data_IF_796432531459
#
_entry.id   IF_796432531459
#
_cell.length_a   1.000
_cell.length_b   1.000
_cell.length_c   1.000
_cell.angle_alpha   90.00
_cell.angle_beta   90.00
_cell.angle_gamma   90.00
#
_symmetry.space_group_name_H-M   'P 1'
#
loop_
_entity.id
_entity.type
_entity.pdbx_description
1 polymer ?
#
# COMPACT_ATOMS: atom_id res chain seq x y z
N UNK A 1 13.67 5.67 29.40
CA UNK A 1 12.11 5.97 29.98
C UNK A 1 11.35 4.64 29.16
N UNK A 2 10.84 3.78 29.78
CA UNK A 2 10.15 2.65 29.63
C UNK A 2 8.88 2.92 29.41
N UNK A 3 8.43 1.73 28.27
CA UNK A 3 7.12 1.97 27.45
C UNK A 3 5.95 2.26 28.47
N UNK A 4 5.78 2.08 29.57
CA UNK A 4 4.53 2.45 30.37
C UNK A 4 4.84 4.01 31.36
N UNK A 5 5.97 4.21 31.19
CA UNK A 5 6.78 5.48 31.32
C UNK A 5 6.27 6.76 29.98
N UNK A 6 6.51 6.17 29.07
CA UNK A 6 5.99 7.30 27.95
C UNK A 6 3.98 6.91 27.76
N UNK A 7 3.88 5.64 28.09
CA UNK A 7 1.97 5.92 28.02
C UNK A 7 1.51 6.76 29.50
N UNK A 8 2.79 6.71 30.38
CA UNK A 8 2.08 7.56 31.75
C UNK A 8 1.89 9.37 31.40
N UNK A 9 3.00 9.23 29.96
CA UNK A 9 2.98 11.06 29.51
C UNK A 9 1.72 11.45 28.77
N UNK A 10 1.05 10.45 28.24
CA UNK A 10 -0.35 10.19 27.66
C UNK A 10 -1.18 10.53 28.52
N UNK A 11 -0.81 9.96 29.94
CA UNK A 11 -2.04 10.35 30.94
C UNK A 11 -3.27 9.24 31.46
N UNK A 12 -2.10 8.11 30.52
CA UNK A 12 -2.74 6.88 31.41
C UNK A 12 -2.09 6.31 32.57
N UNK A 13 -2.75 5.24 33.04
CA UNK A 13 -2.56 4.59 34.85
C UNK A 13 -1.77 3.24 33.81
N UNK A 14 -0.59 3.06 34.28
CA UNK A 14 0.19 2.14 33.96
C UNK A 14 -0.53 1.19 34.36
N UNK A 15 -0.85 0.63 35.57
CA UNK A 15 -1.21 -0.73 36.03
C UNK A 15 -2.82 -1.44 35.93
N UNK A 16 -3.54 0.07 34.99
CA UNK A 16 -4.88 -0.31 34.33
C UNK A 16 -4.43 -0.67 32.97
N UNK A 17 -3.69 -1.18 32.22
CA UNK A 17 -3.49 -1.23 31.00
C UNK A 17 -3.00 -2.78 31.26
N UNK A 18 -3.57 -3.57 29.56
CA UNK A 18 -3.08 -4.50 29.58
C UNK A 18 -3.21 -5.13 28.04
N UNK A 19 -2.08 -6.05 27.49
CA UNK A 19 -1.89 -6.68 26.51
C UNK A 19 -3.06 -6.88 25.85
N UNK A 20 -3.65 -6.75 24.55
CA UNK A 20 -4.77 -7.04 24.06
C UNK A 20 -5.88 -5.66 23.64
N UNK A 21 -6.79 -6.15 23.42
CA UNK A 21 -7.96 -4.55 23.42
C UNK A 21 -8.69 -4.50 24.17
N UNK A 22 -8.49 -3.45 24.52
CA UNK A 22 -9.41 -3.05 25.91
C UNK A 22 -10.58 -1.60 25.54
N UNK A 23 -11.65 -1.51 26.70
CA UNK A 23 -12.44 -0.18 26.53
C UNK A 23 -12.07 -0.08 28.02
N UNK A 24 -11.35 1.37 27.96
CA UNK A 24 -11.03 2.37 29.31
C UNK A 24 -11.80 3.54 29.70
N UNK A 25 -11.75 4.41 30.38
CA UNK A 25 -11.97 5.77 31.07
C UNK A 25 -10.99 6.66 29.72
N UNK A 26 -11.29 7.45 29.05
CA UNK A 26 -10.61 8.93 28.66
C UNK A 26 -9.99 9.55 29.34
N UNK A 27 -8.46 9.52 29.18
CA UNK A 27 -7.96 10.79 30.30
C UNK A 27 -8.27 12.29 29.56
N UNK A 28 -8.09 12.09 28.26
CA UNK A 28 -8.72 13.87 28.01
C UNK A 28 -9.83 14.15 28.60
N UNK A 29 -11.34 13.46 28.07
CA UNK A 29 -13.07 13.82 28.33
C UNK A 29 -13.41 13.61 29.19
N UNK A 30 -13.02 12.19 30.10
CA UNK A 30 -13.97 11.44 31.12
C UNK A 30 -14.21 12.31 32.48
N UNK A 31 -13.07 13.08 32.66
CA UNK A 31 -13.66 13.68 34.03
C UNK A 31 -14.10 14.96 33.69
N UNK A 32 -14.02 15.42 32.41
CA UNK A 32 -14.40 16.99 32.06
C UNK A 32 -16.02 16.89 31.82
N UNK A 33 -16.63 15.45 31.74
CA UNK A 33 -17.86 15.49 31.10
C UNK A 33 -19.24 15.65 32.32
N UNK A 34 -20.01 16.70 31.72
CA UNK A 34 -21.33 16.62 32.39
C UNK A 34 -21.91 15.50 32.61
N UNK A 35 -22.05 14.65 31.83
CA UNK A 35 -22.93 13.29 32.16
C UNK A 35 -21.66 12.39 32.36
N UNK A 36 -22.37 10.37 32.14
CA UNK A 36 -21.76 9.24 31.65
C UNK A 36 -19.90 9.45 32.08
N UNK A 37 -19.44 9.92 33.17
CA UNK A 37 -18.09 9.87 33.18
C UNK A 37 -17.33 8.78 33.73
N UNK A 38 -17.83 7.80 33.81
CA UNK A 38 -17.56 6.46 34.14
C UNK A 38 -17.60 5.56 32.56
N UNK A 39 -17.96 6.11 32.05
CA UNK A 39 -17.98 5.21 30.57
C UNK A 39 -16.78 5.00 30.05
N UNK A 40 -16.17 3.88 30.12
CA UNK A 40 -14.92 3.55 29.13
C UNK A 40 -15.02 3.61 27.37
N UNK A 41 -15.59 4.59 27.14
CA UNK A 41 -15.45 5.19 25.85
C UNK A 41 -14.29 5.80 25.12
N UNK A 42 -12.79 4.79 25.53
CA UNK A 42 -11.91 5.07 24.73
C UNK A 42 -11.51 3.61 24.65
N UNK A 43 -11.53 3.12 23.00
CA UNK A 43 -10.44 2.12 22.58
C UNK A 43 -9.24 1.82 22.91
N UNK A 44 -8.62 0.95 23.44
CA UNK A 44 -7.61 0.13 23.23
C UNK A 44 -6.60 -0.67 23.00
N UNK A 45 -5.88 -0.70 21.85
CA UNK A 45 -5.04 -2.04 21.71
C UNK A 45 -3.93 -2.07 22.18
N UNK A 46 -3.34 -3.05 22.70
CA UNK A 46 -1.95 -2.95 23.22
C UNK A 46 -1.04 -4.30 22.57
N UNK A 47 0.03 -4.00 22.23
CA UNK A 47 0.83 -5.64 21.66
C UNK A 47 2.15 -5.42 22.14
N UNK A 48 2.91 -6.32 21.49
CA UNK A 48 3.80 -6.13 21.45
C UNK A 48 5.10 -4.94 20.68
N UNK A 49 4.14 -4.70 19.75
CA UNK A 49 4.94 -3.38 18.98
C UNK A 49 4.73 -1.77 19.81
N UNK A 50 3.78 -2.13 20.69
CA UNK A 50 3.05 -0.49 21.25
C UNK A 50 1.71 -0.71 22.07
N UNK A 51 1.22 -0.06 21.91
CA UNK A 51 -0.30 0.60 22.01
C UNK A 51 -0.86 1.68 20.99
N UNK A 52 -2.21 1.62 20.73
CA UNK A 52 -2.72 2.66 20.19
C UNK A 52 -4.46 2.69 20.73
N UNK A 53 -4.95 3.77 20.61
CA UNK A 53 -6.02 4.33 21.27
C UNK A 53 -6.78 5.44 20.32
N UNK A 54 -7.84 5.58 20.62
CA UNK A 54 -8.96 6.16 20.25
C UNK A 54 -10.08 6.28 20.53
N UNK A 55 -10.53 7.10 21.07
CA UNK A 55 -11.29 7.74 22.29
C UNK A 55 -13.25 8.17 21.51
N UNK A 56 -14.01 7.47 21.38
CA UNK A 56 -15.74 7.43 20.57
C UNK A 56 -15.92 8.55 21.01
N UNK A 57 -15.77 9.95 22.09
CA UNK A 57 -16.55 10.71 22.47
C UNK A 57 -15.29 11.92 22.05
N UNK A 58 -14.25 12.05 22.27
CA UNK A 58 -13.57 13.23 21.57
C UNK A 58 -12.40 13.16 20.39
N UNK A 59 -12.78 12.01 19.69
CA UNK A 59 -11.75 11.73 18.98
C UNK A 59 -10.39 11.97 19.11
N UNK A 60 -9.92 12.01 20.27
CA UNK A 60 -8.57 11.65 21.03
C UNK A 60 -8.04 10.28 20.64
N UNK A 61 -7.18 10.43 19.57
CA UNK A 61 -6.37 9.49 19.50
C UNK A 61 -4.91 9.51 19.47
N UNK A 62 -3.67 8.17 19.56
CA UNK A 62 -2.77 8.17 19.48
C UNK A 62 -2.08 7.18 19.25
N UNK A 63 -0.70 6.66 19.34
CA UNK A 63 -0.19 5.39 19.41
C UNK A 63 1.38 5.93 20.44
N UNK A 64 1.81 4.74 20.71
CA UNK A 64 3.37 4.65 21.62
C UNK A 64 3.81 3.30 21.24
N UNK A 65 5.01 3.39 20.65
CA UNK A 65 5.68 2.34 20.43
C UNK A 65 6.75 1.48 21.91
N UNK A 66 6.88 0.91 21.85
CA UNK A 66 8.12 -0.21 22.80
C UNK A 66 9.20 0.13 22.09
N UNK A 67 9.80 0.98 22.51
CA UNK A 67 11.11 1.06 22.15
C UNK A 67 12.41 -0.13 22.55
N UNK A 68 12.07 -1.36 21.30
CA UNK A 68 12.62 -2.35 21.05
C UNK A 68 13.76 -2.96 20.02
N UNK A 69 14.75 -2.57 20.45
CA UNK A 69 16.02 -3.14 19.59
C UNK A 69 15.94 -4.87 19.44
N UNK A 70 15.09 -4.74 19.64
CA UNK A 70 14.02 -6.40 19.48
C UNK A 70 13.32 -6.51 18.40
N UNK A 71 13.64 -7.44 17.44
CA UNK A 71 12.29 -7.42 15.98
C UNK A 71 11.33 -8.05 16.60
N UNK A 72 10.10 -7.51 16.40
CA UNK A 72 8.82 -8.01 17.42
C UNK A 72 8.54 -9.43 16.17
N UNK A 73 8.71 -10.39 17.71
CA UNK A 73 8.29 -11.40 17.80
C UNK A 73 6.99 -11.50 17.24
N UNK A 74 7.19 -11.67 15.41
CA UNK A 74 5.60 -11.87 14.47
C UNK A 74 5.11 -13.05 15.29
N UNK A 75 4.12 -12.54 16.09
CA UNK A 75 2.65 -13.30 15.96
C UNK A 75 2.36 -13.87 15.34
N UNK A 76 2.32 -15.35 15.19
CA UNK A 76 2.41 -15.97 13.45
C UNK A 76 0.81 -16.37 14.41
N UNK A 77 -0.66 -15.30 14.21
CA UNK A 77 -1.31 -15.67 13.88
C UNK A 77 -1.17 -16.91 12.99
N UNK A 78 -1.92 -18.20 13.19
CA UNK A 78 -1.69 -19.45 12.61
C UNK A 78 -2.92 -19.26 11.53
N UNK A 79 -2.89 -18.36 10.44
CA UNK A 79 -3.27 -18.40 9.62
C UNK A 79 -3.91 -19.23 8.90
N UNK A 80 -4.77 -20.45 9.05
CA UNK A 80 -4.92 -21.39 7.93
C UNK A 80 -4.30 -21.27 6.54
N UNK A 81 -2.89 -22.01 6.51
CA UNK A 81 -2.38 -21.95 5.12
C UNK A 81 -3.96 -22.08 3.69
N UNK A 82 -3.77 -21.26 2.77
CA UNK A 82 -4.54 -21.48 2.12
C UNK A 82 -4.57 -22.73 1.25
N UNK A 83 -5.61 -22.69 0.57
CA UNK A 83 -5.94 -24.44 -0.03
C UNK A 83 -5.54 -23.51 -1.59
N UNK A 84 -4.18 -23.18 -1.92
CA UNK A 84 -4.06 -23.26 -3.71
C UNK A 84 -4.74 -24.01 -4.52
N UNK A 85 -5.64 -24.00 -5.32
CA UNK A 85 -5.74 -24.91 -6.28
C UNK A 85 -5.11 -25.39 -7.23
N UNK A 86 -5.31 -26.51 -7.70
CA UNK A 86 -4.35 -26.76 -9.01
C UNK A 86 -4.57 -25.73 -10.34
N UNK A 87 -2.83 -25.16 -10.68
CA UNK A 87 -2.95 -23.85 -12.32
C UNK A 87 -2.51 -24.81 -12.65
N UNK A 88 -2.65 -24.09 -14.12
CA UNK A 88 -2.20 -24.98 -15.41
C UNK A 88 -1.56 -23.63 -16.37
N UNK A 89 -0.58 -24.14 -17.40
CA UNK A 89 0.01 -23.62 -17.96
C UNK A 89 -1.30 -22.38 -19.06
N UNK A 90 -0.46 -21.57 -19.50
CA UNK A 90 -1.80 -20.41 -20.27
C UNK A 90 -1.79 -20.90 -21.12
N UNK A 91 -3.18 -20.87 -21.20
CA UNK A 91 -4.11 -20.99 -22.72
C UNK A 91 -4.06 -20.29 -23.67
N UNK A 92 -3.89 -20.82 -24.85
CA UNK A 92 -3.40 -19.64 -26.00
C UNK A 92 -4.38 -18.16 -25.94
N UNK A 93 -5.64 -17.83 -25.79
CA UNK A 93 -6.64 -17.39 -25.93
C UNK A 93 -6.38 -16.50 -24.52
N UNK A 94 -5.60 -16.73 -23.23
CA UNK A 94 -4.79 -15.53 -22.28
C UNK A 94 -3.59 -15.16 -23.30
N UNK A 95 -2.91 -16.19 -23.54
CA UNK A 95 -1.74 -15.40 -24.06
C UNK A 95 -1.97 -14.22 -25.54
N UNK A 96 -2.90 -14.90 -26.13
CA UNK A 96 -3.26 -13.56 -27.11
C UNK A 96 -4.19 -13.06 -26.95
N UNK A 97 -4.76 -12.94 -24.96
CA UNK A 97 -5.24 -11.47 -24.74
C UNK A 97 -4.03 -10.64 -24.42
N UNK A 98 -2.80 -11.35 -23.62
CA UNK A 98 -2.10 -10.70 -23.20
C UNK A 98 -0.97 -9.83 -24.38
N UNK A 99 -1.09 -10.75 -25.55
CA UNK A 99 -0.37 -10.42 -26.17
C UNK A 99 -1.10 -8.77 -26.97
N UNK A 100 -2.42 -8.91 -27.26
CA UNK A 100 -2.91 -7.42 -27.46
C UNK A 100 -2.76 -6.23 -26.57
N UNK A 101 -2.78 -6.47 -25.32
CA UNK A 101 -2.10 -5.47 -24.20
C UNK A 101 -0.24 -5.29 -24.69
N UNK A 102 0.07 -5.71 -25.24
CA UNK A 102 1.36 -5.34 -25.69
C UNK A 102 2.36 -6.41 -24.50
N UNK A 103 1.95 -7.12 -24.11
CA UNK A 103 2.79 -7.83 -22.46
C UNK A 103 3.05 -9.49 -23.31
N UNK A 104 4.74 -9.49 -23.27
CA UNK A 104 5.25 -10.60 -23.86
C UNK A 104 5.33 -11.54 -22.72
N UNK A 105 5.32 -13.31 -23.28
CA UNK A 105 5.59 -14.52 -22.56
C UNK A 105 6.87 -14.40 -21.65
N UNK A 106 7.63 -13.77 -21.75
CA UNK A 106 8.89 -13.70 -21.17
C UNK A 106 8.48 -13.00 -19.36
N UNK A 107 7.58 -11.84 -19.84
CA UNK A 107 6.96 -11.03 -18.60
C UNK A 107 6.14 -11.75 -18.06
N UNK A 108 4.81 -12.90 -18.79
CA UNK A 108 3.77 -14.17 -18.19
C UNK A 108 4.74 -14.62 -17.07
N UNK A 109 5.93 -15.23 -17.76
CA UNK A 109 6.31 -16.43 -17.23
C UNK A 109 7.50 -16.06 -15.66
N UNK A 110 7.89 -15.12 -15.74
CA UNK A 110 8.71 -14.43 -14.95
C UNK A 110 7.86 -13.71 -13.78
N UNK A 111 6.92 -13.40 -13.95
CA UNK A 111 5.61 -12.62 -13.20
C UNK A 111 4.72 -14.15 -12.83
N UNK A 112 4.90 -15.67 -12.80
CA UNK A 112 4.03 -16.40 -12.56
C UNK A 112 2.81 -16.46 -13.08
N UNK A 113 2.66 -15.89 -13.63
CA UNK A 113 1.26 -15.79 -14.35
C UNK A 113 0.76 -17.24 -14.91
N UNK A 114 -0.53 -17.84 -14.60
CA UNK A 114 -0.97 -19.16 -14.75
C UNK A 114 -2.80 -18.92 -15.25
N UNK A 115 -2.74 -20.51 -15.23
CA UNK A 115 -4.44 -20.53 -15.78
C UNK A 115 -5.42 -21.07 -14.86
N UNK A 116 -6.35 -21.05 -14.35
CA UNK A 116 -7.08 -21.52 -13.42
C UNK A 116 -8.37 -21.51 -13.56
N UNK A 117 -9.32 -22.16 -12.59
CA UNK A 117 -10.83 -22.29 -12.49
C UNK A 117 -11.16 -21.42 -11.27
N UNK A 118 -11.93 -20.41 -11.49
CA UNK A 118 -12.60 -19.65 -10.75
C UNK A 118 -13.76 -19.61 -10.23
N UNK A 119 -14.18 -19.67 -8.64
CA UNK A 119 -15.59 -19.59 -8.23
C UNK A 119 -15.79 -18.22 -8.10
N UNK A 120 -16.76 -17.96 -9.29
CA UNK A 120 -17.28 -16.10 -9.39
C UNK A 120 -18.69 -16.37 -9.30
N UNK A 121 -19.59 -15.99 -8.42
CA UNK A 121 -21.18 -15.59 -8.15
C UNK A 121 -21.63 -17.39 -8.09
N UNK A 122 -21.36 -18.05 -7.88
CA UNK A 122 -21.27 -19.50 -7.89
C UNK A 122 -21.12 -20.27 -8.90
N UNK A 123 -20.61 -19.67 -9.68
CA UNK A 123 -20.19 -20.33 -11.17
C UNK A 123 -18.72 -21.09 -11.24
N UNK A 124 -18.47 -22.14 -11.69
CA UNK A 124 -17.17 -22.11 -12.39
C UNK A 124 -16.18 -21.30 -13.29
N UNK A 125 -15.60 -20.59 -13.79
CA UNK A 125 -15.01 -19.62 -14.84
C UNK A 125 -13.44 -20.14 -15.00
N UNK A 126 -13.59 -20.27 -16.41
CA UNK A 126 -11.81 -20.51 -16.59
C UNK A 126 -11.64 -18.49 -16.51
N UNK A 127 -9.96 -18.81 -16.09
CA UNK A 127 -9.65 -17.33 -15.64
C UNK A 127 -8.30 -17.58 -15.53
N UNK A 128 -7.55 -16.32 -15.49
CA UNK A 128 -6.29 -15.82 -15.43
C UNK A 128 -5.59 -15.85 -13.65
N UNK A 129 -4.74 -16.19 -13.64
CA UNK A 129 -4.45 -16.83 -12.42
C UNK A 129 -3.32 -15.99 -12.03
N UNK A 130 -3.12 -15.18 -11.29
CA UNK A 130 -2.11 -14.09 -10.82
C UNK A 130 -1.73 -14.49 -9.67
N UNK A 131 -0.51 -14.95 -9.65
CA UNK A 131 0.09 -15.68 -8.17
C UNK A 131 1.10 -15.33 -7.15
N UNK A 132 0.76 -15.16 -6.29
CA UNK A 132 1.59 -14.08 -4.86
C UNK A 132 2.27 -14.80 -4.53
N UNK A 133 3.57 -14.61 -4.58
CA UNK A 133 4.35 -15.39 -3.49
C UNK A 133 4.94 -14.69 -2.35
N UNK A 134 5.44 -15.29 -1.16
CA UNK A 134 6.50 -14.89 -0.57
C UNK A 134 7.80 -14.59 -0.85
N UNK A 135 8.51 -13.75 0.05
CA UNK A 135 10.28 -13.46 -0.35
C UNK A 135 10.81 -15.33 -0.61
N UNK A 136 10.31 -16.06 -0.03
CA UNK A 136 10.43 -17.70 0.07
C UNK A 136 10.29 -18.21 -1.61
N UNK A 137 9.54 -17.78 -2.05
CA UNK A 137 8.55 -18.18 -3.62
C UNK A 137 7.68 -19.02 -3.17
N UNK A 138 6.89 -19.22 -2.32
CA UNK A 138 5.76 -19.72 -1.66
C UNK A 138 4.73 -19.20 -2.37
N UNK A 139 4.06 -20.21 -2.87
CA UNK A 139 2.55 -19.39 -2.94
C UNK A 139 1.73 -18.84 -1.71
N UNK A 140 1.64 -17.64 -1.94
CA UNK A 140 0.37 -17.51 -0.34
C UNK A 140 -0.79 -16.92 -0.79
N UNK A 141 -1.03 -17.03 -1.82
CA UNK A 141 -2.34 -16.44 -2.66
C UNK A 141 -2.73 -16.46 -3.95
N UNK A 142 -3.44 -16.23 -5.01
CA UNK A 142 -3.85 -16.81 -6.04
C UNK A 142 -5.05 -15.84 -6.29
N UNK A 143 -4.66 -14.60 -6.97
CA UNK A 143 -6.08 -13.77 -7.97
C UNK A 143 -6.02 -14.39 -9.13
N UNK A 144 -7.69 -14.24 -8.93
CA UNK A 144 -8.46 -15.00 -10.49
C UNK A 144 -8.77 -13.87 -11.10
N UNK A 145 -8.44 -13.87 -12.16
CA UNK A 145 -9.79 -12.53 -13.47
C UNK A 145 -9.86 -13.68 -14.44
N UNK A 146 -11.52 -13.59 -14.64
CA UNK A 146 -12.34 -14.16 -15.32
C UNK A 146 -12.50 -13.13 -16.59
N UNK A 147 -12.65 -13.60 -17.89
CA UNK A 147 -12.71 -12.70 -18.95
C UNK A 147 -13.88 -11.47 -19.01
N UNK A 148 -15.08 -11.36 -18.36
CA UNK A 148 -15.87 -10.04 -18.26
C UNK A 148 -15.07 -9.72 -16.77
N UNK A 149 -13.99 -9.59 -16.54
CA UNK A 149 -13.75 -9.18 -14.93
C UNK A 149 -14.26 -9.02 -13.99
N UNK A 150 -14.44 -10.05 -13.78
CA UNK A 150 -14.94 -10.35 -12.42
C UNK A 150 -13.54 -11.06 -11.45
N UNK A 151 -13.33 -10.81 -10.35
CA UNK A 151 -12.52 -11.31 -9.78
C UNK A 151 -12.72 -11.98 -8.80
N UNK A 152 -11.84 -12.78 -8.37
CA UNK A 152 -12.00 -13.64 -6.93
C UNK A 152 -10.59 -14.09 -6.69
N UNK A 153 -10.52 -14.40 -5.00
CA UNK A 153 -8.92 -15.03 -4.33
C UNK A 153 -9.02 -16.12 -3.79
N UNK A 154 -8.47 -16.57 -3.74
CA UNK A 154 -8.65 -17.98 -2.31
C UNK A 154 -8.39 -17.39 -1.11
N UNK A 155 -9.41 -18.58 -0.68
CA UNK A 155 -9.96 -18.19 0.92
C UNK A 155 -9.34 -18.56 1.62
N UNK A 156 -8.53 -17.59 2.63
CA UNK A 156 -7.26 -17.67 3.56
C UNK A 156 -6.00 -16.94 2.65
N UNK A 157 -6.37 -16.71 1.68
CA UNK A 157 -5.14 -16.24 0.84
C UNK A 157 -4.34 -14.98 1.43
N UNK A 158 -2.84 -15.08 1.65
CA UNK A 158 -2.65 -13.64 2.49
C UNK A 158 -1.96 -12.70 1.26
N UNK A 159 -2.50 -11.27 1.67
CA UNK A 159 -3.03 -10.34 1.07
C UNK A 159 -1.75 -9.54 1.07
N UNK A 160 -0.58 -9.82 0.36
CA UNK A 160 0.60 -9.24 0.12
C UNK A 160 0.39 -8.39 -1.20
N UNK A 161 1.26 -7.45 -1.75
CA UNK A 161 1.38 -7.02 -3.08
C UNK A 161 1.85 -8.17 -3.86
N UNK A 162 1.17 -8.56 -4.99
CA UNK A 162 1.62 -8.92 -6.24
C UNK A 162 2.97 -8.60 -6.79
N UNK A 163 3.78 -9.38 -7.32
CA UNK A 163 5.69 -9.54 -7.63
C UNK A 163 6.03 -8.86 -6.32
N UNK A 164 5.43 -9.02 -5.05
CA UNK A 164 6.72 -8.56 -3.77
C UNK A 164 8.08 -9.48 -3.83
N UNK A 165 7.60 -10.90 -4.32
CA UNK A 165 8.54 -11.88 -4.23
C UNK A 165 9.98 -11.13 -4.93
N UNK A 166 9.38 -10.55 -6.50
CA UNK A 166 10.71 -10.18 -7.36
C UNK A 166 11.41 -9.06 -7.17
N UNK A 167 10.74 -7.42 -5.64
CA UNK A 167 11.30 -6.70 -5.47
C UNK A 167 12.34 -6.40 -5.12
N UNK A 168 13.60 -5.91 -5.21
CA UNK A 168 14.57 -5.75 -4.98
C UNK A 168 14.99 -4.44 -3.62
N UNK A 169 14.60 -5.07 -2.73
CA UNK A 169 14.67 -3.60 -1.11
C UNK A 169 15.92 -2.93 -1.07
N UNK A 170 17.02 -2.96 -2.02
CA UNK A 170 18.21 -2.66 -1.63
C UNK A 170 18.02 -1.34 -2.91
N UNK A 171 17.36 -1.34 -4.09
CA UNK A 171 17.34 -0.59 -5.20
C UNK A 171 16.41 0.87 -4.21
N UNK A 172 16.54 2.02 -4.89
CA UNK A 172 16.24 3.11 -4.11
C UNK A 172 14.54 3.67 -4.92
N UNK A 173 13.94 3.06 -6.06
CA UNK A 173 12.86 2.97 -6.58
C UNK A 173 11.78 1.81 -6.34
N UNK A 174 10.63 2.25 -6.04
CA UNK A 174 9.79 1.17 -6.35
C UNK A 174 8.72 1.81 -7.11
N UNK A 175 8.14 1.03 -7.49
CA UNK A 175 6.57 1.76 -8.48
C UNK A 175 5.38 0.47 -7.94
N UNK A 176 4.47 1.05 -7.78
CA UNK A 176 2.98 0.78 -7.08
C UNK A 176 1.92 1.34 -8.11
N UNK A 177 1.28 0.28 -8.74
CA UNK A 177 0.39 -0.04 -9.39
C UNK A 177 -0.77 -0.55 -9.00
N UNK A 178 -2.10 -0.42 -9.51
CA UNK A 178 -3.24 -0.29 -9.08
C UNK A 178 -3.68 -2.00 -9.60
N UNK A 179 -3.28 -1.97 -10.65
CA UNK A 179 -3.97 -3.68 -11.38
C UNK A 179 -3.03 -4.51 -11.60
N UNK A 180 -2.50 -6.04 -11.30
CA UNK A 180 -1.48 -6.66 -11.96
C UNK A 180 -1.30 -6.54 -13.20
N UNK A 181 -2.07 -6.55 -14.12
CA UNK A 181 -1.88 -5.91 -15.64
C UNK A 181 -0.88 -4.82 -15.74
N UNK A 182 -1.32 -3.85 -14.49
CA UNK A 182 -0.59 -2.69 -14.99
C UNK A 182 0.68 -2.98 -14.57
N UNK A 183 1.35 -3.86 -13.36
CA UNK A 183 2.75 -4.14 -13.15
C UNK A 183 3.16 -4.69 -13.87
N UNK A 184 2.42 -5.61 -14.85
CA UNK A 184 2.97 -6.33 -15.92
C UNK A 184 3.39 -5.73 -16.85
N UNK A 185 2.79 -4.47 -17.38
CA UNK A 185 2.77 -3.61 -18.21
C UNK A 185 4.23 -2.73 -17.87
N UNK A 186 4.68 -2.14 -16.47
CA UNK A 186 5.94 -1.79 -16.39
C UNK A 186 6.50 -2.55 -16.38
N UNK A 187 6.81 -3.96 -16.08
CA UNK A 187 7.34 -4.98 -16.28
C UNK A 187 7.91 -5.34 -17.80
N UNK A 188 7.02 -5.01 -18.55
CA UNK A 188 7.08 -5.32 -20.11
C UNK A 188 7.84 -3.40 -20.85
N UNK A 189 7.58 -2.78 -19.92
CA UNK A 189 8.73 -1.04 -20.11
C UNK A 189 9.69 -1.25 -19.71
N UNK A 190 10.31 -2.57 -19.36
CA UNK A 190 11.77 -2.42 -18.33
C UNK A 190 11.39 -1.85 -16.88
N UNK A 191 10.28 -1.99 -16.03
CA UNK A 191 10.79 -0.95 -14.78
C UNK A 191 10.70 -2.59 -14.02
N UNK A 192 11.95 -3.33 -13.50
CA UNK A 192 11.28 -4.49 -12.76
C UNK A 192 10.78 -4.82 -11.14
N UNK A 193 11.05 -2.96 -10.73
CA UNK A 193 10.91 -3.35 -9.03
C UNK A 193 9.42 -2.58 -8.92
N UNK A 194 8.30 -3.24 -9.26
CA UNK A 194 7.43 -2.94 -9.56
C UNK A 194 6.17 -3.86 -8.79
N UNK A 195 5.79 -3.56 -7.88
CA UNK A 195 4.22 -4.08 -7.28
C UNK A 195 2.83 -3.56 -8.00
N UNK A 196 1.93 -4.62 -7.43
CA UNK A 196 0.49 -4.25 -7.70
C UNK A 196 -0.24 -4.25 -6.01
N UNK A 197 -0.95 -3.71 -5.66
CA UNK A 197 -1.70 -3.40 -4.73
C UNK A 197 -2.78 -4.66 -4.59
N UNK A 198 -2.71 -5.53 -3.45
CA UNK A 198 -3.77 -6.86 -3.86
C UNK A 198 -5.18 -6.86 -4.15
N UNK A 199 -6.01 -5.81 -3.34
CA UNK A 199 -7.27 -5.75 -3.50
C UNK A 199 -7.64 -4.41 -4.30
N UNK A 200 -6.93 -3.84 -5.08
CA UNK A 200 -7.38 -3.04 -6.02
C UNK A 200 -7.58 -1.53 -5.16
N UNK A 201 -8.33 -0.97 -6.10
CA UNK A 201 -8.92 0.63 -5.71
C UNK A 201 -9.70 0.58 -4.45
N UNK A 202 -8.69 0.19 -3.17
CA UNK A 202 -9.72 0.46 -1.91
C UNK A 202 -8.75 1.32 -1.04
N UNK A 203 -9.57 2.45 -0.51
CA UNK A 203 -8.60 3.29 0.28
C UNK A 203 -8.70 2.81 2.20
N UNK A 204 -9.70 1.85 2.13
CA UNK A 204 -10.14 1.20 3.17
C UNK A 204 -9.34 0.16 3.77
N UNK A 205 -8.58 -0.79 3.13
CA UNK A 205 -7.77 -2.01 3.31
C UNK A 205 -6.69 -1.74 2.41
N UNK A 206 -5.25 -1.49 3.71
CA UNK A 206 -4.16 -1.24 2.79
C UNK A 206 -3.08 -1.79 4.15
N UNK A 207 -3.98 -3.10 4.74
CA UNK A 207 -2.76 -3.51 6.00
C UNK A 207 -1.88 -4.09 5.18
N UNK A 208 -1.12 -4.05 4.44
CA UNK A 208 0.44 -4.79 3.81
C UNK A 208 1.23 -3.92 3.48
N UNK A 209 0.54 -2.75 4.09
CA UNK A 209 1.85 -1.60 4.04
C UNK A 209 2.45 -1.45 5.59
N UNK A 210 1.04 -2.07 6.65
CA UNK A 210 1.88 -2.02 7.70
C UNK A 210 2.61 -3.20 8.03
N UNK A 211 2.21 -4.55 7.01
CA UNK A 211 3.22 -5.48 7.51
C UNK A 211 4.65 -5.40 6.68
N UNK A 212 4.31 -4.53 5.65
CA UNK A 212 5.89 -4.01 4.90
C UNK A 212 6.74 -3.05 5.29
N UNK A 213 6.34 -2.56 6.32
CA UNK A 213 6.71 -1.11 6.71
C UNK A 213 8.38 -1.27 6.56
N UNK A 214 9.02 -2.22 7.58
CA UNK A 214 10.35 -1.97 7.37
C UNK A 214 11.33 -2.14 6.29
N UNK A 215 10.72 -2.98 5.47
CA UNK A 215 11.31 -3.08 3.77
C UNK A 215 11.00 -1.99 3.10
N UNK A 216 9.53 -1.44 3.10
CA UNK A 216 9.12 0.30 2.00
C UNK A 216 9.95 1.25 2.89
N UNK A 217 10.68 1.78 4.00
CA UNK A 217 11.00 2.24 4.89
C UNK A 217 12.51 2.49 3.96
N UNK A 218 13.12 1.58 3.25
CA UNK A 218 14.20 2.02 2.41
C UNK A 218 14.06 2.48 0.95
N UNK A 219 13.02 2.20 0.46
CA UNK A 219 12.72 3.23 -0.75
C UNK A 219 12.79 4.91 -0.82
N UNK A 220 13.37 5.02 -1.10
CA UNK A 220 13.73 7.09 -1.14
C UNK A 220 12.74 7.15 -1.99
N UNK A 221 12.21 7.00 -3.52
CA UNK A 221 11.51 7.25 -4.11
C UNK A 221 10.53 6.52 -4.75
N UNK A 222 8.99 6.50 -4.42
CA UNK A 222 7.87 5.23 -4.70
C UNK A 222 6.82 6.62 -5.49
N UNK A 223 6.79 5.85 -6.98
CA UNK A 223 6.32 5.97 -7.63
C UNK A 223 4.64 5.34 -7.82
N UNK A 224 3.64 6.30 -7.68
CA UNK A 224 2.31 5.93 -7.51
C UNK A 224 1.21 5.68 -9.41
N UNK A 225 1.32 4.84 -9.80
CA UNK A 225 0.99 4.61 -11.04
C UNK A 225 -0.35 3.56 -10.67
N UNK A 226 -1.17 4.45 -10.47
CA UNK A 226 -2.57 4.04 -9.76
C UNK A 226 -3.45 4.91 -11.39
N UNK A 227 -4.62 4.49 -11.46
CA UNK A 227 -5.66 4.96 -12.58
C UNK A 227 -5.79 6.41 -12.64
N UNK A 228 -6.29 6.85 -13.41
CA UNK A 228 -6.57 8.57 -13.71
C UNK A 228 -8.05 8.60 -13.48
N UNK A 229 -8.84 7.30 -13.17
CA UNK A 229 -10.13 7.93 -12.48
C UNK A 229 -10.53 8.33 -11.06
N UNK A 230 -11.56 8.54 -10.46
CA UNK A 230 -11.88 8.98 -9.11
C UNK A 230 -11.71 8.26 -7.97
N UNK A 231 -11.69 6.55 -8.32
CA UNK A 231 -11.33 5.69 -7.18
C UNK A 231 -9.50 5.76 -7.48
N UNK A 232 -9.39 5.76 -8.15
CA UNK A 232 -7.45 5.51 -8.45
C UNK A 232 -6.95 7.06 -7.81
N UNK A 233 -7.53 7.80 -7.83
CA UNK A 233 -6.83 8.90 -7.15
C UNK A 233 -7.09 9.07 -5.90
N UNK A 234 -8.33 8.46 -5.42
CA UNK A 234 -8.34 8.12 -3.68
C UNK A 234 -7.57 7.68 -3.27
N UNK A 235 -7.23 6.26 -3.57
CA UNK A 235 -6.16 5.28 -3.80
C UNK A 235 -4.93 5.84 -3.85
N UNK A 236 -4.44 6.42 -4.71
CA UNK A 236 -3.02 7.36 -4.59
C UNK A 236 -2.89 7.78 -3.81
N UNK A 237 -3.98 9.00 -3.34
CA UNK A 237 -3.51 9.58 -2.28
C UNK A 237 -3.47 9.39 -0.98
N UNK A 238 -4.56 8.00 -0.49
CA UNK A 238 -4.17 7.45 0.45
C UNK A 238 -2.83 6.50 1.14
N UNK A 239 -1.91 5.92 -0.34
CA UNK A 239 -0.85 5.33 -0.61
C UNK A 239 0.17 6.23 0.13
N UNK A 240 -0.06 7.65 -0.71
CA UNK A 240 0.92 9.01 -0.63
C UNK A 240 1.14 9.42 0.91
N UNK A 241 -0.10 9.37 1.58
CA UNK A 241 0.05 9.87 3.09
C UNK A 241 0.27 8.76 3.55
N UNK A 242 0.18 7.34 3.98
CA UNK A 242 0.65 6.32 4.58
C UNK A 242 2.15 5.55 4.39
N UNK A 243 2.91 5.61 2.74
CA UNK A 243 4.43 5.39 2.40
C UNK A 243 5.22 6.95 2.75
N UNK A 244 4.46 8.30 2.87
CA UNK A 244 4.99 9.50 3.46
C UNK A 244 5.34 10.25 1.70
N UNK A 245 4.66 11.37 1.62
CA UNK A 245 4.54 12.45 0.72
C UNK A 245 5.78 12.66 0.00
N UNK A 246 6.62 13.06 1.52
CA UNK A 246 7.90 13.43 0.68
C UNK A 246 8.45 12.39 -0.22
N UNK A 247 8.40 11.53 -0.27
CA UNK A 247 9.31 10.33 -1.17
C UNK A 247 7.98 9.25 -2.42
N UNK A 248 6.74 10.31 -2.71
CA UNK A 248 5.87 9.59 -3.58
C UNK A 248 5.97 10.70 -4.69
N UNK A 249 6.13 9.83 -5.54
CA UNK A 249 5.75 10.64 -7.02
C UNK A 249 4.67 10.27 -7.89
N UNK A 250 4.12 10.75 -8.95
CA UNK A 250 2.55 10.71 -9.33
C UNK A 250 3.22 10.39 -11.08
N UNK A 251 2.31 9.96 -11.92
CA UNK A 251 2.47 10.70 -13.19
C UNK A 251 0.98 10.63 -13.72
N UNK A 252 1.21 11.82 -14.24
CA UNK A 252 -0.38 12.47 -15.41
C UNK A 252 -0.50 11.79 -16.55
N UNK A 253 -1.47 10.77 -16.49
CA UNK A 253 -1.93 10.15 -18.11
C UNK A 253 -2.13 10.88 -19.33
N UNK A 254 -1.30 10.64 -20.29
CA UNK A 254 -2.11 11.64 -21.72
C UNK A 254 -3.17 11.54 -21.45
N UNK A 255 -4.28 12.44 -22.92
CA UNK A 255 -5.21 12.39 -23.30
C UNK A 255 -5.89 11.14 -23.75
N UNK A 256 -7.10 10.27 -23.07
CA UNK A 256 -7.75 8.88 -23.35
C UNK A 256 -7.03 7.73 -23.29
N UNK A 257 -5.87 8.08 -22.03
CA UNK A 257 -5.08 6.79 -21.11
C UNK A 257 -5.63 7.37 -19.98
N UNK A 258 -5.90 6.23 -19.30
CA UNK A 258 -6.21 6.08 -17.77
C UNK A 258 -5.28 5.63 -16.85
N UNK A 259 -4.70 4.73 -17.41
CA UNK A 259 -3.43 3.37 -16.77
C UNK A 259 -2.48 3.14 -17.45
N UNK A 260 -0.91 2.68 -16.85
CA UNK A 260 0.15 2.18 -17.82
C UNK A 260 0.14 1.58 -18.94
N UNK A 261 -0.95 0.39 -18.92
CA UNK A 261 -1.43 -0.35 -20.62
C UNK A 261 -2.19 0.59 -21.11
N UNK A 262 -3.21 1.36 -20.96
CA UNK A 262 -3.65 2.23 -22.36
C UNK A 262 -2.52 2.78 -22.73
N UNK A 263 -1.26 3.46 -21.97
CA UNK A 263 -0.38 4.13 -22.36
C UNK A 263 0.94 3.09 -23.55
N UNK A 264 0.87 2.22 -22.86
CA UNK A 264 1.29 0.85 -23.81
C UNK A 264 0.93 0.39 -25.08
N UNK A 265 -0.28 0.27 -25.53
CA UNK A 265 -1.13 -0.42 -25.76
C UNK A 265 -0.97 1.10 -27.12
N UNK A 266 -1.18 2.46 -26.49
CA UNK A 266 -1.89 3.33 -27.28
C UNK A 266 -0.23 4.05 -27.99
N UNK A 267 0.38 4.72 -27.11
CA UNK A 267 1.54 5.06 -27.43
C UNK A 267 3.22 4.39 -27.46
N UNK A 268 3.20 3.37 -27.05
CA UNK A 268 4.20 2.35 -26.93
C UNK A 268 4.99 2.52 -25.94
N UNK A 269 5.83 1.50 -25.47
CA UNK A 269 7.02 1.49 -24.44
C UNK A 269 7.67 2.60 -24.14
N UNK A 270 8.42 2.85 -25.46
CA UNK A 270 9.24 4.58 -25.14
C UNK A 270 8.18 5.68 -24.65
N UNK A 271 7.27 6.04 -24.92
CA UNK A 271 6.50 6.98 -24.19
C UNK A 271 6.23 6.46 -22.72
N UNK A 272 5.65 5.11 -22.54
CA UNK A 272 5.29 5.09 -20.88
C UNK A 272 7.36 5.25 -20.13
N UNK A 273 7.93 4.57 -20.63
CA UNK A 273 9.19 5.36 -20.51
C UNK A 273 9.52 6.49 -20.41
N UNK A 274 8.82 7.25 -20.81
CA UNK A 274 9.44 8.92 -20.85
C UNK A 274 8.43 9.74 -19.64
N UNK A 275 7.09 8.68 -19.70
CA UNK A 275 6.24 9.56 -18.41
C UNK A 275 6.57 9.02 -17.48
N UNK A 276 6.66 7.81 -16.80
CA UNK A 276 7.47 7.20 -15.57
C UNK A 276 8.55 7.87 -15.26
N UNK A 277 9.89 8.12 -16.33
CA UNK A 277 11.11 8.50 -15.73
C UNK A 277 10.77 10.36 -15.10
N UNK A 278 9.84 10.80 -16.21
CA UNK A 278 9.42 12.49 -15.80
C UNK A 278 7.93 12.19 -15.18
N UNK A 279 7.84 11.40 -14.02
CA UNK A 279 7.31 11.14 -13.11
C UNK A 279 7.48 12.05 -12.04
N UNK A 280 6.16 13.60 -11.73
CA UNK A 280 6.26 14.38 -10.90
C UNK A 280 6.13 13.76 -8.98
N UNK A 281 6.87 14.88 -8.49
CA UNK A 281 7.09 14.49 -6.70
C UNK A 281 5.54 15.35 -6.21
N UNK A 282 5.11 14.74 -5.32
CA UNK A 282 4.31 14.92 -4.38
C UNK A 282 4.02 15.86 -4.09
N UNK A 283 3.16 16.96 -4.59
CA UNK A 283 3.08 18.15 -4.29
C UNK A 283 2.77 18.32 -2.26
N UNK A 284 3.71 19.32 -1.61
CA UNK A 284 3.87 19.49 -0.49
C UNK A 284 3.53 21.12 -0.41
N UNK A 285 1.91 20.70 0.19
CA UNK A 285 1.45 22.09 0.59
C UNK A 285 2.00 23.74 1.24
N UNK A 286 2.72 22.77 2.05
CA UNK A 286 3.80 23.80 3.05
C UNK A 286 4.91 23.66 2.95
N UNK A 287 5.90 23.00 1.87
CA UNK A 287 7.08 23.39 1.41
C UNK A 287 7.37 24.30 0.46
N UNK A 288 7.68 25.35 0.55
CA UNK A 288 7.76 26.37 -0.65
C UNK A 288 9.67 26.40 -0.97
N UNK A 289 10.20 26.56 -2.03
CA UNK A 289 11.32 26.21 -2.74
C UNK A 289 11.87 27.53 -1.54
N UNK A 290 13.12 27.32 -0.88
CA UNK A 290 13.62 28.15 -0.20
C UNK A 290 13.96 29.00 -1.09
N UNK A 291 14.49 28.61 -2.29
CA UNK A 291 14.69 30.05 -3.65
C UNK A 291 13.63 30.54 -3.52
N UNK A 292 12.28 30.70 -2.95
CA UNK A 292 10.86 31.80 -3.35
C UNK A 292 11.33 32.90 -2.24
N UNK A 293 12.05 32.08 -1.38
CA UNK A 293 12.18 33.12 -0.38
C UNK A 293 13.81 33.62 -0.08
N UNK A 294 14.62 33.80 -1.11
CA UNK A 294 15.80 33.88 -0.91
C UNK A 294 16.07 35.66 -1.04
N UNK A 295 15.21 36.42 -1.86
CA UNK A 295 15.14 37.81 -1.98
C UNK A 295 14.69 38.08 -0.94
N UNK A 296 13.50 37.74 -0.39
CA UNK A 296 13.27 38.04 1.07
C UNK A 296 14.16 38.35 2.19
N UNK A 297 14.80 37.13 2.45
CA UNK A 297 15.75 36.69 2.95
C UNK A 297 16.93 37.62 3.18
N UNK A 298 17.30 38.14 1.73
CA UNK A 298 18.16 38.63 1.44
C UNK A 298 18.04 40.33 1.54
N UNK A 299 17.06 40.70 1.14
CA UNK A 299 16.19 41.97 1.92
C UNK A 299 16.66 42.31 3.17
N UNK A 300 15.59 40.97 3.99
CA UNK A 300 16.08 40.86 5.38
C UNK A 300 17.45 41.27 6.23
N UNK A 301 18.14 40.59 5.55
CA UNK A 301 20.09 40.08 6.14
C UNK A 301 20.16 41.64 5.87
N UNK A 302 20.13 42.43 5.17
CA UNK A 302 20.49 43.75 4.07
C UNK A 302 19.81 45.10 5.14
N UNK A 303 18.81 44.62 5.80
CA UNK A 303 17.78 45.97 6.55
C UNK A 303 17.25 46.65 5.63
N UNK A 304 17.01 46.13 4.57
CA UNK A 304 16.02 46.66 3.34
C UNK A 304 14.78 46.91 3.41
N UNK A 305 14.14 46.02 4.54
CA UNK A 305 12.57 45.58 4.56
C UNK A 305 12.66 46.46 6.02
N UNK A 306 11.43 47.42 5.98
CA UNK A 306 11.28 48.67 7.05
C UNK A 306 9.95 47.75 8.09
#
# INVERSE_FOLDING_TARGET
MGFYEDMASHGFVANTLRDGQSKILCPMCSSTRNKNKNEHCLSMAIDVGGAQWRCHHCDWEGNEWRNSMISPFKQTITKKAPKIPSLNELSDGVRIWFGNRGIGEKVLELAGVESGDAYVSGAKHRAIAFVHRDRDGKTINVKFRTEDKQFSQVKDGHRLPYLWNLVDTDADTLIITEGEVDALTCMEAGFHNVISVPDGASDKKIPWIDELNGDLAGFKRIMLLTDGDAVGVVMRNELARRLGRHRCWRVEWPDGCKDPNDVLVQHGKEKLQELVKGAEPWPLKALHETRAYADDAFALLNGQVK
#
